data_IF_832590873102
#
_entry.id   IF_832590873102
#
_cell.length_a   1.000
_cell.length_b   1.000
_cell.length_c   1.000
_cell.angle_alpha   90.00
_cell.angle_beta   90.00
_cell.angle_gamma   90.00
#
_symmetry.space_group_name_H-M   'P 1'
#
loop_
_entity.id
_entity.type
_entity.pdbx_description
1 polymer ?
#
# COMPACT_ATOMS: atom_id res chain seq x y z
N UNK A 1 0.33 -1.73 34.61
CA UNK A 1 1.10 -0.55 34.84
C UNK A 1 2.54 -0.70 33.73
N UNK A 2 2.57 0.53 33.04
CA UNK A 2 3.34 0.57 32.04
C UNK A 2 4.36 1.94 32.61
N UNK A 3 5.71 1.37 32.77
CA UNK A 3 6.79 2.53 32.99
C UNK A 3 6.96 3.29 31.36
N UNK A 4 7.52 4.30 31.74
CA UNK A 4 8.32 4.97 30.89
C UNK A 4 9.16 4.11 30.54
N UNK A 5 9.86 4.36 28.80
CA UNK A 5 10.45 2.88 28.34
C UNK A 5 11.06 3.59 27.38
N UNK A 6 12.70 3.39 26.93
CA UNK A 6 12.80 3.79 25.45
C UNK A 6 12.87 2.26 24.26
N UNK A 7 12.39 1.19 24.90
CA UNK A 7 12.25 0.34 24.22
C UNK A 7 10.61 -0.12 24.26
N UNK A 8 10.13 -0.66 23.36
CA UNK A 8 8.54 -1.27 23.56
C UNK A 8 8.40 -2.59 24.14
N UNK A 9 7.15 -2.29 24.90
CA UNK A 9 7.09 -4.32 25.56
C UNK A 9 6.03 -4.53 25.19
N UNK A 10 5.95 -5.87 25.64
CA UNK A 10 5.07 -6.65 24.96
C UNK A 10 3.88 -6.85 26.17
N UNK A 11 3.05 -6.50 25.80
CA UNK A 11 1.71 -6.42 26.38
C UNK A 11 0.89 -7.28 26.54
N UNK A 12 0.53 -8.71 26.70
CA UNK A 12 -0.75 -9.83 26.71
C UNK A 12 -1.78 -9.28 26.54
N UNK A 13 -2.68 -9.53 26.15
CA UNK A 13 -4.06 -9.39 25.06
C UNK A 13 -5.02 -10.37 25.98
N UNK A 14 -4.60 -11.76 26.48
CA UNK A 14 -5.55 -13.31 26.76
C UNK A 14 -6.22 -13.21 25.65
N UNK A 15 -6.32 -12.54 24.75
CA UNK A 15 -6.50 -13.16 23.14
C UNK A 15 -5.48 -14.23 22.53
N UNK A 16 -6.05 -15.45 22.19
CA UNK A 16 -5.53 -16.68 21.53
C UNK A 16 -5.91 -16.64 20.05
N UNK A 17 -5.43 -16.71 19.31
CA UNK A 17 -5.53 -17.48 18.39
C UNK A 17 -5.94 -18.84 18.12
N UNK A 18 -6.35 -19.34 17.07
CA UNK A 18 -5.64 -18.96 14.99
C UNK A 18 -7.06 -18.26 14.98
N UNK A 19 -6.45 -17.16 14.09
CA UNK A 19 -7.84 -16.40 13.28
C UNK A 19 -8.68 -17.21 12.59
N UNK A 20 -9.85 -16.39 11.30
CA UNK A 20 -10.27 -17.00 10.64
C UNK A 20 -9.51 -17.48 9.32
N UNK A 21 -9.65 -18.58 8.71
CA UNK A 21 -8.72 -19.00 7.85
C UNK A 21 -8.50 -17.98 6.55
N UNK A 22 -7.89 -18.04 5.76
CA UNK A 22 -7.74 -16.91 4.66
C UNK A 22 -7.28 -15.53 5.09
N UNK A 23 -7.45 -15.45 6.59
CA UNK A 23 -7.13 -13.87 7.13
C UNK A 23 -5.31 -13.83 7.54
N UNK A 24 -5.27 -11.91 8.16
CA UNK A 24 -4.21 -12.17 9.17
C UNK A 24 -4.90 -10.92 9.54
N UNK A 25 -4.20 -10.69 11.17
CA UNK A 25 -4.89 -9.88 11.98
C UNK A 25 -3.96 -8.38 11.96
N UNK A 26 -4.26 -7.58 11.52
CA UNK A 26 -3.65 -6.61 11.72
C UNK A 26 -3.91 -5.57 13.03
N UNK A 27 -3.17 -5.75 13.71
CA UNK A 27 -3.39 -5.54 15.14
C UNK A 27 -2.82 -3.61 15.27
N UNK A 28 -3.81 -2.54 15.50
CA UNK A 28 -3.66 -1.07 15.86
C UNK A 28 -3.72 -0.52 17.16
N UNK A 29 -2.88 0.31 17.40
CA UNK A 29 -3.18 1.50 18.25
C UNK A 29 -4.74 2.35 18.14
N UNK A 30 -4.71 2.74 19.40
CA UNK A 30 -5.97 3.57 19.14
C UNK A 30 -5.52 4.72 19.64
N UNK A 31 -6.12 6.05 18.41
CA UNK A 31 -6.05 7.13 18.70
C UNK A 31 -5.83 8.16 20.26
N UNK A 32 -6.38 7.19 21.34
CA UNK A 32 -7.07 7.77 22.48
C UNK A 32 -5.84 7.33 23.63
N UNK A 33 -4.98 6.78 22.69
CA UNK A 33 -3.93 6.13 23.76
C UNK A 33 -2.90 6.81 23.28
N UNK A 34 -2.49 7.01 21.96
CA UNK A 34 -1.69 7.75 21.06
C UNK A 34 -1.75 9.11 21.94
N UNK A 35 -2.93 9.72 22.06
CA UNK A 35 -2.91 11.38 22.69
C UNK A 35 -2.53 11.33 24.08
N UNK A 36 -2.18 10.28 25.05
CA UNK A 36 -1.78 10.05 26.23
C UNK A 36 -0.34 9.73 26.29
N UNK A 37 0.45 9.72 25.19
CA UNK A 37 1.72 9.70 25.22
C UNK A 37 2.14 7.97 25.16
N UNK A 38 1.19 7.02 24.87
CA UNK A 38 1.26 5.58 24.50
C UNK A 38 1.10 5.32 23.10
N UNK A 39 2.09 4.39 22.48
CA UNK A 39 2.16 4.02 21.16
C UNK A 39 1.96 2.47 21.35
N UNK A 40 1.24 2.72 20.91
CA UNK A 40 0.99 1.14 20.17
C UNK A 40 1.67 0.44 18.47
N UNK A 41 2.70 0.13 18.85
CA UNK A 41 3.07 -0.30 17.85
C UNK A 41 2.42 -1.36 16.93
N UNK A 42 2.19 -0.85 15.24
CA UNK A 42 1.59 -1.80 14.63
C UNK A 42 1.90 -3.98 14.36
N UNK A 43 1.03 -3.84 14.70
CA UNK A 43 1.66 -6.07 14.76
C UNK A 43 0.67 -6.64 13.11
N UNK A 44 1.68 -7.56 12.80
CA UNK A 44 0.81 -8.73 11.56
C UNK A 44 0.62 -9.35 12.64
N UNK A 45 -0.26 -10.44 12.74
CA UNK A 45 -0.90 -12.09 13.32
C UNK A 45 -1.06 -12.80 12.18
N UNK A 46 -0.76 -13.98 11.99
CA UNK A 46 -0.58 -14.60 11.03
C UNK A 46 -1.73 -15.98 11.27
N UNK A 47 -2.32 -16.11 9.97
CA UNK A 47 -3.71 -17.08 10.72
C UNK A 47 -3.24 -18.24 10.86
N UNK A 48 -2.24 -18.66 11.20
CA UNK A 48 -1.88 -20.15 11.27
C UNK A 48 -1.13 -19.47 13.18
N UNK A 49 -1.20 -18.38 13.19
CA UNK A 49 -0.51 -18.37 15.04
C UNK A 49 -1.24 -18.70 16.18
N UNK A 50 -1.17 -19.50 16.77
CA UNK A 50 -1.93 -20.66 18.26
C UNK A 50 -1.16 -19.68 19.39
N UNK A 51 -0.48 -18.64 19.37
CA UNK A 51 -0.42 -18.34 20.81
C UNK A 51 -1.02 -17.11 21.26
N UNK A 52 -0.64 -16.25 22.31
CA UNK A 52 -1.41 -15.75 23.09
C UNK A 52 -1.10 -14.29 21.73
N UNK A 53 -2.14 -13.45 21.97
CA UNK A 53 -1.50 -12.42 20.39
C UNK A 53 -1.18 -10.98 22.10
N UNK A 54 -0.26 -10.41 21.44
CA UNK A 54 0.45 -9.35 22.34
C UNK A 54 0.64 -8.09 21.52
N UNK A 55 0.69 -7.28 22.61
CA UNK A 55 0.55 -5.77 21.82
C UNK A 55 2.02 -5.14 22.18
N UNK A 56 2.75 -4.43 21.42
CA UNK A 56 3.71 -4.02 21.50
C UNK A 56 3.36 -2.35 21.87
N UNK A 57 4.06 -1.94 23.37
CA UNK A 57 3.77 -0.82 23.39
C UNK A 57 4.90 0.28 23.88
N UNK A 58 5.41 1.31 23.75
CA UNK A 58 5.70 2.12 24.07
C UNK A 58 4.85 3.21 24.89
N UNK A 59 5.60 3.71 26.30
CA UNK A 59 4.90 4.80 27.14
C UNK A 59 6.30 5.49 27.42
N UNK A 60 5.52 6.92 27.56
CA UNK A 60 6.33 7.96 27.37
C UNK A 60 6.34 8.56 29.13
N UNK A 61 4.81 8.30 28.97
CA UNK A 61 4.32 8.52 30.74
C UNK A 61 4.15 7.00 31.56
N UNK A 62 3.88 7.33 32.64
CA UNK A 62 3.56 6.25 34.04
C UNK A 62 2.00 6.01 33.50
N UNK A 63 1.18 4.92 33.11
CA UNK A 63 0.46 4.37 32.88
C UNK A 63 -0.45 3.24 33.84
N UNK A 64 -1.26 3.20 34.11
CA UNK A 64 -2.18 2.08 34.59
C UNK A 64 -3.07 1.65 33.80
N UNK A 65 -3.69 0.74 33.15
CA UNK A 65 -4.45 0.29 32.78
C UNK A 65 -5.51 -0.61 33.48
N UNK A 66 -6.90 -0.28 33.36
CA UNK A 66 -7.51 -1.05 34.41
C UNK A 66 -8.32 -2.29 33.24
N UNK A 67 -8.52 -3.01 34.17
CA UNK A 67 -9.21 -4.41 33.41
C UNK A 67 -10.33 -4.16 32.80
N UNK A 68 -10.19 -4.44 31.07
CA UNK A 68 -11.27 -3.97 30.40
C UNK A 68 -11.14 -2.41 29.75
N UNK A 69 -9.61 -1.92 29.53
CA UNK A 69 -9.25 -1.05 28.85
C UNK A 69 -9.22 -1.74 27.90
N UNK A 70 -9.41 -0.42 26.35
CA UNK A 70 -9.35 -1.51 25.03
C UNK A 70 -8.30 -0.74 24.46
N UNK A 71 -7.08 -1.55 24.40
CA UNK A 71 -5.89 -1.25 24.45
C UNK A 71 -4.98 -1.53 22.82
N UNK A 72 -5.75 -1.71 22.21
CA UNK A 72 -5.49 -1.69 20.61
C UNK A 72 -6.99 -2.24 20.02
N UNK A 73 -6.88 -2.26 18.64
CA UNK A 73 -7.54 -2.86 17.88
C UNK A 73 -7.51 -3.75 16.90
N UNK A 74 -7.87 -5.00 16.68
CA UNK A 74 -7.98 -6.18 15.89
C UNK A 74 -8.42 -6.05 14.17
N UNK A 75 -7.99 -6.24 13.20
CA UNK A 75 -8.79 -6.06 12.24
C UNK A 75 -8.66 -7.58 11.83
N UNK A 76 -9.39 -8.66 11.11
CA UNK A 76 -9.17 -9.37 10.30
C UNK A 76 -8.90 -8.85 8.47
N UNK A 77 -7.86 -9.08 8.23
CA UNK A 77 -8.24 -8.43 6.20
C UNK A 77 -7.75 -10.02 5.49
N UNK A 78 -8.51 -9.86 4.79
CA UNK A 78 -8.26 -10.94 3.74
C UNK A 78 -6.85 -10.79 3.15
N UNK A 79 -6.05 -12.90 3.17
CA UNK A 79 -5.00 -12.43 1.63
C UNK A 79 -4.90 -13.21 1.30
N UNK A 80 -3.78 -13.13 0.04
CA UNK A 80 -3.51 -14.46 -1.23
C UNK A 80 -2.46 -15.05 -0.42
N UNK A 81 -2.41 -16.34 -0.11
CA UNK A 81 -1.62 -17.10 0.34
C UNK A 81 -0.74 -17.38 -1.12
N UNK A 82 0.43 -16.76 -1.25
CA UNK A 82 1.52 -16.90 -2.40
C UNK A 82 2.36 -18.35 -2.05
N UNK A 83 2.15 -19.10 -2.28
CA UNK A 83 3.11 -20.52 -2.05
C UNK A 83 2.79 -20.71 -0.36
N UNK A 84 2.22 -21.56 0.06
CA UNK A 84 2.07 -22.09 1.28
C UNK A 84 3.15 -22.87 1.60
N UNK A 85 4.36 -23.12 2.30
CA UNK A 85 5.08 -24.02 2.90
C UNK A 85 4.18 -24.35 4.14
N UNK A 86 4.29 -25.84 4.27
CA UNK A 86 3.42 -26.29 5.53
C UNK A 86 3.86 -26.20 6.96
N UNK A 87 4.94 -25.29 7.31
CA UNK A 87 5.79 -25.46 7.95
C UNK A 87 5.36 -24.61 9.05
N UNK A 88 5.01 -24.86 10.57
CA UNK A 88 4.32 -24.59 11.63
C UNK A 88 5.10 -23.64 11.84
N UNK A 89 4.89 -21.94 12.37
CA UNK A 89 5.33 -20.93 12.60
C UNK A 89 5.20 -20.94 14.25
N UNK A 90 6.23 -21.12 14.79
CA UNK A 90 6.38 -21.35 16.35
C UNK A 90 7.23 -20.13 16.75
N UNK A 91 7.40 -19.00 16.14
CA UNK A 91 8.50 -17.89 15.81
C UNK A 91 7.32 -16.60 16.89
N UNK A 92 8.02 -15.97 17.69
CA UNK A 92 7.27 -14.73 17.92
C UNK A 92 8.06 -12.97 16.94
N UNK A 93 7.43 -11.77 17.53
CA UNK A 93 7.86 -10.74 17.00
C UNK A 93 9.91 -11.23 16.46
N UNK A 94 9.90 -10.80 15.46
CA UNK A 94 11.19 -10.33 15.50
C UNK A 94 11.71 -12.37 14.39
N UNK A 95 10.85 -13.38 14.42
CA UNK A 95 11.61 -14.18 14.11
C UNK A 95 11.82 -13.93 12.46
N UNK A 96 11.33 -13.04 11.59
CA UNK A 96 11.50 -13.27 10.51
C UNK A 96 13.20 -12.03 9.36
N UNK A 97 13.90 -12.20 10.59
CA UNK A 97 15.13 -11.26 10.29
C UNK A 97 15.97 -11.67 9.27
N UNK A 98 15.83 -12.65 8.44
CA UNK A 98 16.58 -13.20 7.42
C UNK A 98 16.03 -13.46 6.01
N UNK A 99 14.66 -12.81 6.17
CA UNK A 99 14.14 -13.02 5.15
C UNK A 99 13.63 -11.59 3.99
N UNK A 100 15.16 -10.79 4.20
CA UNK A 100 14.49 -9.67 3.73
C UNK A 100 14.50 -9.37 2.06
N UNK A 101 15.25 -10.36 1.56
CA UNK A 101 15.45 -10.77 -0.32
C UNK A 101 13.95 -11.09 -1.12
N UNK A 102 13.61 -11.80 -0.41
CA UNK A 102 12.52 -12.61 -1.02
C UNK A 102 11.28 -11.72 -0.87
N UNK A 103 11.10 -10.45 -0.44
CA UNK A 103 10.11 -9.44 -0.82
C UNK A 103 10.55 -9.02 -1.95
N UNK A 104 11.27 -8.15 -2.01
CA UNK A 104 11.71 -7.64 -3.35
C UNK A 104 11.73 -7.90 -4.63
N UNK A 105 11.81 -9.06 -4.64
CA UNK A 105 11.30 -10.06 -6.29
C UNK A 105 10.30 -10.50 -6.23
N UNK A 106 9.79 -10.82 -5.13
CA UNK A 106 7.93 -11.29 -4.89
C UNK A 106 7.26 -9.89 -5.45
N UNK A 107 7.22 -9.25 -4.95
CA UNK A 107 6.48 -7.58 -5.19
C UNK A 107 6.62 -7.30 -6.70
N UNK A 108 7.92 -7.55 -7.75
CA UNK A 108 8.53 -6.98 -8.87
C UNK A 108 7.90 -8.09 -9.79
N UNK A 109 7.66 -9.76 -9.41
CA UNK A 109 7.40 -10.37 -9.87
C UNK A 109 6.06 -10.74 -10.40
N UNK A 110 5.16 -10.41 -8.98
CA UNK A 110 3.22 -10.75 -8.90
C UNK A 110 2.64 -9.46 -8.36
N UNK A 111 2.77 -8.27 -8.00
CA UNK A 111 2.36 -6.92 -7.31
C UNK A 111 2.62 -5.61 -8.19
N UNK A 112 3.24 -5.41 -9.59
CA UNK A 112 3.06 -4.01 -10.07
C UNK A 112 1.75 -4.53 -10.51
N UNK A 113 1.13 -3.43 -10.12
CA UNK A 113 -0.73 -3.46 -10.55
C UNK A 113 -0.85 -2.45 -11.71
N UNK A 114 -0.15 -3.47 -12.74
CA UNK A 114 -0.22 -3.10 -14.33
C UNK A 114 -1.63 -2.90 -14.73
N UNK A 115 -2.15 -1.98 -15.30
CA UNK A 115 -3.58 -1.21 -15.62
C UNK A 115 -3.65 -1.19 -17.13
N UNK A 116 -4.63 -1.89 -17.73
CA UNK A 116 -5.20 -1.98 -19.31
C UNK A 116 -6.19 -0.63 -19.17
N UNK A 117 -5.57 0.40 -19.49
CA UNK A 117 -6.41 1.51 -20.50
C UNK A 117 -6.59 1.90 -21.43
N UNK A 118 -7.98 2.40 -22.14
CA UNK A 118 -8.40 2.94 -23.74
C UNK A 118 -7.97 4.62 -23.46
N UNK A 119 -7.00 4.62 -24.62
CA UNK A 119 -7.01 6.94 -24.61
C UNK A 119 -7.04 6.83 -26.05
N UNK A 120 -8.54 7.39 -26.53
CA UNK A 120 -9.03 7.74 -27.74
C UNK A 120 -8.97 6.43 -28.46
N UNK A 121 -9.49 5.54 -27.84
CA UNK A 121 -9.58 4.14 -28.54
C UNK A 121 -8.27 2.98 -28.64
N UNK A 122 -6.99 3.67 -28.31
CA UNK A 122 -5.37 2.98 -28.80
C UNK A 122 -5.38 2.69 -26.82
N UNK A 123 -5.32 0.99 -26.86
CA UNK A 123 -4.47 0.33 -25.61
C UNK A 123 -3.15 1.31 -25.43
N UNK A 124 -3.08 1.38 -23.63
CA UNK A 124 -1.91 1.52 -22.87
C UNK A 124 -1.87 0.90 -21.75
N UNK A 125 -1.05 0.27 -21.52
CA UNK A 125 -0.48 -0.41 -20.49
C UNK A 125 0.66 0.30 -19.52
N UNK A 126 0.63 0.37 -18.24
CA UNK A 126 1.21 0.94 -17.23
C UNK A 126 0.90 0.93 -15.42
N UNK A 127 1.86 1.24 -14.95
CA UNK A 127 1.52 0.60 -13.78
C UNK A 127 0.68 1.77 -12.80
N UNK A 128 -0.38 1.53 -12.04
CA UNK A 128 -1.42 1.72 -11.33
C UNK A 128 -0.35 2.59 -10.07
N UNK A 129 0.12 4.16 -10.28
CA UNK A 129 0.96 4.70 -9.39
C UNK A 129 -0.16 5.54 -8.09
N UNK A 130 -0.39 4.90 -7.34
CA UNK A 130 -1.14 5.57 -6.60
C UNK A 130 -0.82 6.75 -5.61
N UNK A 131 0.77 6.96 -6.03
CA UNK A 131 1.42 8.24 -5.51
C UNK A 131 1.23 9.21 -6.09
N UNK A 132 1.11 8.83 -7.40
CA UNK A 132 1.25 10.27 -8.94
C UNK A 132 -0.49 10.54 -8.56
N UNK A 133 -0.45 11.68 -8.74
CA UNK A 133 -1.88 12.81 -9.44
C UNK A 133 -2.32 12.94 -10.85
N UNK A 134 -1.19 12.62 -11.24
CA UNK A 134 -1.22 12.67 -13.00
C UNK A 134 -0.57 11.33 -13.58
N UNK A 135 -1.31 11.33 -14.68
CA UNK A 135 -0.88 10.03 -15.63
C UNK A 135 0.24 10.28 -16.83
N UNK A 136 0.95 9.78 -16.63
CA UNK A 136 2.50 9.83 -17.42
C UNK A 136 2.66 8.57 -18.70
N UNK A 137 2.70 8.94 -19.84
CA UNK A 137 2.68 8.17 -20.83
C UNK A 137 3.97 8.65 -21.06
N UNK A 138 4.74 7.00 -21.43
CA UNK A 138 6.33 6.93 -22.22
C UNK A 138 6.10 7.49 -23.06
N UNK A 139 7.30 8.29 -23.79
CA UNK A 139 7.55 9.24 -24.86
C UNK A 139 7.57 7.98 -25.58
N UNK A 140 8.00 6.59 -25.82
CA UNK A 140 8.43 5.35 -26.34
C UNK A 140 6.88 4.44 -26.85
N UNK A 141 5.96 4.97 -26.24
CA UNK A 141 4.24 4.40 -26.27
C UNK A 141 2.87 5.55 -27.21
N UNK A 142 3.86 6.82 -26.92
CA UNK A 142 3.00 8.18 -27.14
C UNK A 142 2.87 7.67 -29.51
N UNK A 143 1.40 8.39 -29.62
CA UNK A 143 1.35 8.02 -30.59
C UNK A 143 2.21 9.33 -31.51
N UNK A 144 2.72 8.99 -32.88
CA UNK A 144 3.36 10.29 -33.15
C UNK A 144 2.27 11.02 -33.73
N UNK A 145 1.49 10.59 -34.51
CA UNK A 145 0.09 11.56 -34.63
C UNK A 145 -0.47 12.34 -33.66
N UNK A 146 -0.36 12.11 -32.56
CA UNK A 146 -1.04 12.61 -31.55
C UNK A 146 0.17 14.02 -30.86
N UNK A 147 -0.77 15.48 -30.76
CA UNK A 147 0.10 16.88 -30.50
C UNK A 147 0.87 16.87 -29.06
N UNK A 148 1.98 17.03 -29.12
CA UNK A 148 2.45 17.28 -27.87
C UNK A 148 3.03 18.74 -27.70
N UNK A 149 2.86 19.75 -26.32
CA UNK A 149 3.17 21.28 -26.63
C UNK A 149 5.10 20.41 -24.96
N UNK A 150 5.94 21.30 -25.16
CA UNK A 150 6.62 21.57 -23.95
C UNK A 150 6.38 22.00 -23.10
N UNK A 151 6.36 21.16 -21.31
CA UNK A 151 5.53 22.02 -20.52
C UNK A 151 6.46 22.55 -19.60
N UNK A 152 7.76 21.84 -19.78
CA UNK A 152 9.02 22.05 -18.85
C UNK A 152 10.31 21.06 -18.89
N UNK A 153 11.35 21.52 -18.18
CA UNK A 153 12.70 20.57 -18.01
C UNK A 153 13.01 19.97 -16.47
N UNK A 154 12.46 18.64 -16.59
CA UNK A 154 12.68 18.41 -15.23
C UNK A 154 14.37 18.26 -14.87
N UNK A 155 13.83 18.88 -13.43
CA UNK A 155 15.12 19.93 -12.55
C UNK A 155 15.93 18.22 -12.14
N UNK A 156 15.82 16.96 -12.10
CA UNK A 156 16.72 16.29 -12.01
C UNK A 156 17.20 15.25 -12.37
N UNK A 157 16.99 15.22 -14.23
CA UNK A 157 17.48 14.40 -15.52
C UNK A 157 17.58 15.71 -16.25
N UNK A 158 17.63 16.71 -16.35
CA UNK A 158 17.57 17.35 -17.83
C UNK A 158 16.79 16.47 -18.98
N UNK A 159 15.63 16.34 -18.60
CA UNK A 159 14.76 15.59 -19.78
C UNK A 159 13.81 16.78 -19.75
N UNK A 160 12.96 16.74 -20.94
CA UNK A 160 12.03 17.70 -21.35
C UNK A 160 10.58 16.61 -20.97
N UNK A 161 10.19 17.70 -20.58
CA UNK A 161 8.83 16.66 -20.16
C UNK A 161 7.68 17.62 -21.28
N UNK A 162 6.79 17.06 -21.75
CA UNK A 162 5.66 17.24 -22.92
C UNK A 162 4.31 16.98 -22.33
N UNK A 163 3.41 18.16 -22.82
CA UNK A 163 2.63 17.25 -22.43
C UNK A 163 1.08 17.70 -24.11
N UNK A 164 0.22 16.78 -23.43
CA UNK A 164 -0.63 16.53 -24.54
C UNK A 164 -1.02 18.25 -24.92
N UNK A 165 -1.42 18.72 -26.07
CA UNK A 165 -2.68 19.58 -26.29
C UNK A 165 -3.82 19.47 -26.38
N UNK A 166 -4.48 18.17 -26.16
CA UNK A 166 -5.36 17.93 -26.82
C UNK A 166 -6.02 17.05 -25.25
N UNK A 167 -7.67 17.10 -24.87
CA UNK A 167 -7.91 16.25 -23.83
C UNK A 167 -8.54 15.03 -24.62
N UNK A 168 -8.12 14.07 -24.02
CA UNK A 168 -8.62 12.54 -24.88
C UNK A 168 -9.93 12.02 -23.85
N UNK A 169 -10.80 11.34 -24.63
CA UNK A 169 -11.65 10.49 -24.22
C UNK A 169 -11.02 8.98 -23.46
N UNK A 170 -10.88 8.60 -22.24
CA UNK A 170 -10.42 7.08 -21.54
C UNK A 170 -10.83 6.70 -21.23
N UNK A 171 -10.86 5.12 -21.32
CA UNK A 171 -11.96 3.79 -20.69
C UNK A 171 -11.06 2.93 -19.80
N UNK A 172 -11.55 3.02 -18.63
CA UNK A 172 -10.96 1.82 -17.76
C UNK A 172 -11.41 0.18 -19.02
N UNK A 173 -10.44 -0.81 -18.18
CA UNK A 173 -11.02 -2.36 -18.62
C UNK A 173 -12.35 -2.65 -18.60
N UNK A 174 -13.22 -2.40 -17.97
CA UNK A 174 -14.60 -2.45 -17.75
C UNK A 174 -15.26 -1.47 -18.66
N UNK A 175 -14.98 -0.51 -18.85
CA UNK A 175 -15.30 0.34 -20.53
C UNK A 175 -16.24 1.86 -19.39
N UNK A 176 -15.81 2.15 -18.33
CA UNK A 176 -16.11 3.70 -17.58
C UNK A 176 -15.56 5.00 -18.44
N UNK A 177 -16.42 5.54 -18.70
CA UNK A 177 -15.88 6.87 -19.06
C UNK A 177 -15.18 7.59 -18.76
N UNK A 178 -13.80 7.96 -19.06
CA UNK A 178 -13.28 9.08 -18.48
C UNK A 178 -12.61 10.15 -19.22
N UNK A 179 -12.28 11.55 -18.95
CA UNK A 179 -11.26 12.16 -19.73
C UNK A 179 -9.58 12.67 -19.46
N UNK A 180 -8.62 12.69 -20.30
CA UNK A 180 -7.37 13.05 -20.07
C UNK A 180 -6.09 13.40 -20.78
N UNK A 181 -5.96 14.18 -20.06
CA UNK A 181 -4.90 15.02 -20.44
C UNK A 181 -3.42 14.41 -20.01
N UNK A 182 -2.81 13.63 -21.19
CA UNK A 182 -1.70 12.67 -20.12
C UNK A 182 -0.41 13.86 -20.51
N UNK A 183 0.22 13.90 -19.47
CA UNK A 183 1.80 14.20 -19.57
C UNK A 183 2.78 13.16 -20.36
N UNK A 184 3.79 13.53 -20.75
CA UNK A 184 4.69 13.02 -22.01
C UNK A 184 6.14 13.11 -21.54
N UNK A 185 6.53 12.10 -21.25
CA UNK A 185 8.42 12.02 -20.83
C UNK A 185 8.73 10.67 -20.95
N UNK A 186 10.33 11.13 -21.40
CA UNK A 186 10.76 9.87 -21.59
C UNK A 186 11.50 9.13 -20.43
N UNK A 187 10.26 8.07 -20.46
CA UNK A 187 10.40 7.05 -18.93
C UNK A 187 9.93 5.51 -19.69
N UNK A 188 10.69 4.41 -19.08
CA UNK A 188 10.59 3.22 -18.92
C UNK A 188 9.21 2.46 -19.46
N UNK A 189 8.37 3.43 -18.33
CA UNK A 189 6.80 2.66 -18.18
C UNK A 189 5.86 3.89 -18.79
N UNK A 190 4.51 3.47 -18.76
CA UNK A 190 3.63 3.94 -18.45
C UNK A 190 3.14 4.07 -17.36
N UNK A 191 3.04 5.31 -16.14
CA UNK A 191 2.20 5.49 -15.30
C UNK A 191 0.70 6.25 -14.81
N UNK A 192 0.14 5.28 -14.51
CA UNK A 192 -1.22 5.38 -14.29
C UNK A 192 -1.65 6.33 -13.17
N UNK A 193 -2.17 7.69 -13.35
CA UNK A 193 -2.29 8.36 -11.61
C UNK A 193 -3.63 8.48 -11.53
N UNK A 194 -3.96 9.05 -10.44
CA UNK A 194 -4.92 8.79 -9.86
C UNK A 194 -6.54 9.93 -10.45
N UNK A 195 -6.42 10.92 -11.10
CA UNK A 195 -6.97 11.99 -11.80
C UNK A 195 -8.06 10.75 -12.51
N UNK A 196 -7.31 9.64 -13.25
CA UNK A 196 -8.82 8.64 -14.25
C UNK A 196 -9.46 8.07 -12.58
N UNK A 197 -8.79 7.76 -11.75
CA UNK A 197 -9.48 6.40 -10.97
C UNK A 197 -10.44 7.73 -10.14
N UNK A 198 -10.13 8.67 -9.80
CA UNK A 198 -11.21 9.72 -8.96
C UNK A 198 -12.40 9.66 -10.30
N UNK A 199 -11.99 10.15 -11.77
CA UNK A 199 -13.50 10.19 -12.95
C UNK A 199 -14.54 8.92 -12.74
N UNK A 200 -13.81 7.43 -12.34
CA UNK A 200 -14.31 6.17 -12.34
C UNK A 200 -14.90 6.16 -10.82
N UNK A 201 -14.70 6.77 -10.19
CA UNK A 201 -15.45 6.47 -8.99
C UNK A 201 -14.78 5.67 -7.77
N UNK A 202 -13.76 4.81 -8.72
CA UNK A 202 -12.86 3.56 -8.01
C UNK A 202 -12.85 4.03 -6.59
N UNK A 203 -12.88 3.64 -5.50
CA UNK A 203 -12.60 3.51 -4.31
C UNK A 203 -11.23 3.22 -4.49
N UNK A 204 -9.70 3.20 -4.32
CA UNK A 204 -8.58 2.20 -3.63
C UNK A 204 -8.68 2.81 -2.28
N UNK A 205 -9.50 1.29 -1.71
CA UNK A 205 -8.66 0.75 -0.21
C UNK A 205 -7.55 0.34 -0.20
#
# INVERSE_FOLDING_TARGET
LLYPQAVPSRIPTRLFGSLPPQTFGLLLGQSSLTSKGITVHPGVIDSDYKREIQTMMLSQILWQFKKGDKTAQLHFLPYISINSSNELRMGGFGSTDQKQSFWTTLVSEFAQPTINIKINGKRFSGLLDTGSDITIISKHSWPKSWPVQIAGISQTKVQEVYQSTQIYPCEEPEGQPATLRPSVIDAPLNLIGREILMQWQTQIY
#
